data_IF_042503629870
#
_entry.id   IF_042503629870
#
_cell.length_a   1.000
_cell.length_b   1.000
_cell.length_c   1.000
_cell.angle_alpha   90.00
_cell.angle_beta   90.00
_cell.angle_gamma   90.00
#
_symmetry.space_group_name_H-M   'P 1'
#
loop_
_entity.id
_entity.type
_entity.pdbx_description
1 polymer ?
#
# COMPACT_ATOMS: atom_id res chain seq x y z
N UNK A 1 -1.53 -24.19 9.63
CA UNK A 1 -2.77 -23.50 8.57
C UNK A 1 -1.50 -22.53 8.51
N UNK A 2 -1.81 -22.16 7.29
CA UNK A 2 -1.01 -20.65 6.34
C UNK A 2 -1.51 -19.48 7.22
N UNK A 3 -1.21 -18.21 6.90
CA UNK A 3 -1.38 -16.98 7.97
C UNK A 3 -1.89 -15.83 6.96
N UNK A 4 -2.34 -14.91 7.04
CA UNK A 4 -2.61 -13.32 6.00
C UNK A 4 -1.33 -13.14 7.04
N UNK A 5 -0.68 -12.30 6.62
CA UNK A 5 -0.06 -11.14 7.37
C UNK A 5 -0.53 -9.02 6.57
N UNK A 6 -0.52 -8.63 7.51
CA UNK A 6 -0.73 -7.28 6.89
C UNK A 6 0.46 -6.35 7.44
N UNK A 7 1.11 -6.19 6.67
CA UNK A 7 2.58 -5.02 7.11
C UNK A 7 1.82 -3.28 6.69
N UNK A 8 1.80 -3.29 7.23
CA UNK A 8 1.56 -1.46 6.74
C UNK A 8 2.60 -0.57 7.65
N UNK A 9 2.61 0.39 6.60
CA UNK A 9 3.53 1.83 7.04
C UNK A 9 3.02 3.15 6.51
N UNK A 10 3.93 3.84 6.58
CA UNK A 10 3.65 5.06 6.00
C UNK A 10 4.41 5.11 4.69
N UNK A 11 4.36 5.82 3.93
CA UNK A 11 5.36 6.38 2.61
C UNK A 11 6.70 6.22 2.71
N UNK A 12 7.01 5.55 1.95
CA UNK A 12 8.83 5.26 2.40
C UNK A 12 8.88 4.58 3.57
N UNK A 13 8.17 3.79 4.46
CA UNK A 13 8.55 2.83 4.88
C UNK A 13 9.50 1.47 4.69
N UNK A 14 9.87 1.71 3.32
CA UNK A 14 10.36 0.54 2.79
C UNK A 14 9.51 -0.66 2.36
N UNK A 15 8.22 -0.64 2.54
CA UNK A 15 7.26 -1.69 2.16
C UNK A 15 7.32 -2.56 0.64
N UNK A 16 7.97 -2.31 -0.19
CA UNK A 16 8.37 -2.90 -1.71
C UNK A 16 9.66 -3.23 -1.81
N UNK A 17 10.70 -2.70 -0.95
CA UNK A 17 12.23 -3.24 -0.61
C UNK A 17 11.72 -4.35 0.24
N UNK A 18 10.91 -4.58 1.51
CA UNK A 18 10.91 -5.26 2.17
C UNK A 18 9.98 -6.91 1.10
N UNK A 19 8.82 -6.40 0.16
CA UNK A 19 8.42 -7.36 -0.43
C UNK A 19 9.53 -7.94 -1.32
N UNK A 20 10.34 -7.26 -1.69
CA UNK A 20 11.02 -8.04 -3.10
C UNK A 20 12.35 -8.62 -2.35
N UNK A 21 12.77 -8.19 -1.11
CA UNK A 21 13.83 -9.07 -0.15
C UNK A 21 12.90 -10.63 0.34
N UNK A 22 12.06 -10.52 0.68
CA UNK A 22 11.17 -11.93 1.14
C UNK A 22 10.69 -12.32 -0.26
N UNK A 23 10.14 -11.81 -1.19
CA UNK A 23 10.31 -12.96 -2.81
C UNK A 23 12.19 -13.20 -3.21
N UNK A 24 12.84 -12.67 -3.17
CA UNK A 24 14.22 -13.33 -3.21
C UNK A 24 14.74 -14.26 -2.00
N UNK A 25 14.23 -14.14 -1.30
CA UNK A 25 14.61 -15.01 -0.04
C UNK A 25 14.02 -16.80 -0.51
N UNK A 26 12.87 -16.85 -0.99
CA UNK A 26 12.00 -17.86 -1.48
C UNK A 26 12.60 -18.58 -2.58
N UNK A 27 12.90 -17.34 -3.44
CA UNK A 27 13.40 -18.16 -4.40
C UNK A 27 14.83 -18.59 -4.61
N UNK A 28 15.99 -18.10 -3.97
CA UNK A 28 16.89 -18.79 -3.80
C UNK A 28 17.20 -19.96 -2.98
N UNK A 29 15.92 -19.97 -2.47
CA UNK A 29 16.07 -21.67 -1.83
C UNK A 29 14.72 -22.68 -3.17
N UNK A 30 14.93 -22.12 -4.00
CA UNK A 30 14.32 -22.76 -5.50
C UNK A 30 12.57 -22.88 -4.85
N UNK A 31 12.16 -21.89 -4.15
CA UNK A 31 10.69 -21.75 -3.98
C UNK A 31 9.90 -20.74 -4.45
N UNK A 32 8.84 -21.04 -5.25
CA UNK A 32 8.10 -20.28 -5.67
C UNK A 32 6.81 -19.41 -5.38
N UNK A 33 7.48 -17.94 -5.46
CA UNK A 33 5.95 -16.91 -4.96
C UNK A 33 5.46 -16.22 -6.40
N UNK A 34 4.05 -15.90 -5.74
CA UNK A 34 3.18 -15.12 -6.50
C UNK A 34 2.87 -13.88 -6.57
N UNK A 35 3.35 -12.37 -7.00
CA UNK A 35 3.25 -11.25 -6.77
C UNK A 35 2.37 -10.69 -7.17
N UNK A 36 1.08 -10.15 -6.69
CA UNK A 36 0.28 -9.32 -7.25
C UNK A 36 0.07 -7.76 -6.70
N UNK A 37 -0.10 -7.08 -7.85
CA UNK A 37 -0.20 -5.80 -7.38
C UNK A 37 -1.88 -5.28 -8.00
N UNK A 38 -2.24 -4.45 -7.17
CA UNK A 38 -3.80 -4.03 -7.79
C UNK A 38 -3.57 -2.95 -8.84
N UNK A 39 -4.32 -3.28 -10.20
CA UNK A 39 -4.14 -2.62 -11.05
C UNK A 39 -5.37 -0.57 -11.01
N UNK A 40 -3.93 -0.16 -10.85
CA UNK A 40 -4.85 1.05 -10.63
C UNK A 40 -4.05 2.20 -11.61
N UNK A 41 -4.80 3.04 -11.93
CA UNK A 41 -4.65 4.09 -13.47
C UNK A 41 -3.59 4.84 -12.45
N UNK A 42 -2.20 4.14 -12.16
CA UNK A 42 -1.17 5.22 -12.28
C UNK A 42 0.02 5.19 -12.59
N UNK A 43 0.81 5.96 -13.28
CA UNK A 43 2.23 5.96 -13.54
C UNK A 43 3.03 4.88 -13.15
N UNK A 44 2.49 3.92 -13.78
CA UNK A 44 3.89 2.82 -13.00
C UNK A 44 3.88 1.50 -13.84
N UNK A 45 2.83 1.03 -14.47
CA UNK A 45 3.00 -0.47 -15.29
C UNK A 45 2.96 -1.77 -14.37
N UNK A 46 3.25 -2.42 -14.92
CA UNK A 46 2.48 -3.87 -13.95
C UNK A 46 4.46 -3.43 -12.86
N UNK A 47 4.99 -2.99 -13.03
CA UNK A 47 6.56 -3.07 -11.87
C UNK A 47 6.38 -2.51 -10.09
N UNK A 48 6.99 -2.82 -9.54
CA UNK A 48 7.04 -2.73 -8.13
C UNK A 48 8.61 -1.69 -8.12
N UNK A 49 8.47 -0.61 -7.78
CA UNK A 49 9.39 0.16 -7.92
C UNK A 49 9.91 0.36 -6.72
N UNK A 50 10.94 -0.20 -5.76
CA UNK A 50 11.49 0.59 -4.49
C UNK A 50 12.38 2.08 -4.64
N UNK A 51 12.31 2.82 -3.34
CA UNK A 51 12.91 4.37 -4.14
C UNK A 51 14.40 4.02 -3.65
N UNK A 52 14.76 2.89 -3.35
CA UNK A 52 16.63 1.94 -3.79
C UNK A 52 16.84 1.70 -5.28
N UNK A 53 16.02 2.31 -6.01
CA UNK A 53 16.22 1.91 -7.21
C UNK A 53 16.13 -0.01 -7.74
N UNK A 54 15.93 -0.45 -6.93
CA UNK A 54 15.37 -1.94 -7.42
C UNK A 54 13.92 -2.05 -7.86
N UNK A 55 13.91 -2.79 -9.28
CA UNK A 55 13.17 -2.88 -10.01
C UNK A 55 12.35 -4.21 -10.14
N UNK A 56 11.32 -4.90 -10.04
CA UNK A 56 10.29 -5.56 -10.34
C UNK A 56 9.19 -5.74 -10.61
N UNK A 57 8.88 -6.93 -12.10
CA UNK A 57 7.91 -7.07 -12.41
C UNK A 57 6.71 -7.55 -11.62
N UNK A 58 4.94 -7.27 -11.59
CA UNK A 58 4.47 -8.03 -10.85
C UNK A 58 3.96 -9.09 -11.61
N UNK A 59 3.55 -10.80 -11.09
CA UNK A 59 3.13 -11.53 -11.70
C UNK A 59 1.78 -11.33 -12.15
N UNK A 60 1.19 -10.38 -11.59
CA UNK A 60 -0.16 -10.69 -11.90
C UNK A 60 -0.54 -8.89 -11.27
N UNK A 61 -0.91 -8.59 -12.31
CA UNK A 61 -2.02 -7.57 -12.06
C UNK A 61 -3.36 -7.61 -12.04
N UNK A 62 -3.71 -6.92 -10.63
CA UNK A 62 -5.27 -7.32 -10.30
C UNK A 62 -6.31 -6.78 -10.58
N UNK A 63 -7.39 -6.05 -11.46
CA UNK A 63 -8.11 -5.13 -11.93
C UNK A 63 -9.37 -5.12 -10.87
N UNK A 64 -9.96 -4.62 -10.45
CA UNK A 64 -11.19 -4.21 -8.94
C UNK A 64 -12.44 -5.48 -9.40
N UNK A 65 -12.59 -6.52 -10.78
CA UNK A 65 -13.59 -6.89 -10.45
C UNK A 65 -13.11 -8.43 -10.98
N UNK A 66 -11.46 -8.50 -11.02
CA UNK A 66 -10.57 -9.77 -10.42
C UNK A 66 -11.54 -10.87 -9.33
N UNK A 67 -11.56 -11.99 -9.47
CA UNK A 67 -11.60 -12.66 -8.50
C UNK A 67 -10.16 -13.46 -8.13
N UNK A 68 -9.64 -12.65 -7.05
CA UNK A 68 -8.60 -13.40 -7.22
C UNK A 68 -8.13 -14.49 -6.26
N UNK A 69 -9.05 -15.21 -5.43
CA UNK A 69 -8.77 -16.62 -4.84
C UNK A 69 -9.14 -17.21 -6.80
N UNK A 70 -9.28 -17.05 -7.29
CA UNK A 70 -9.60 -18.18 -8.61
C UNK A 70 -8.29 -18.40 -9.10
N UNK A 71 -7.76 -16.67 -9.36
CA UNK A 71 -6.40 -16.71 -9.94
C UNK A 71 -5.34 -17.07 -9.48
N UNK A 72 -5.36 -17.09 -7.78
CA UNK A 72 -4.37 -18.01 -6.90
C UNK A 72 -4.28 -19.56 -7.41
N UNK A 73 -5.66 -20.05 -7.14
CA UNK A 73 -5.72 -20.99 -7.34
C UNK A 73 -5.19 -21.81 -8.44
N UNK A 74 -5.68 -21.21 -9.41
CA UNK A 74 -5.06 -21.67 -11.00
C UNK A 74 -3.66 -21.40 -10.92
N UNK A 75 -2.87 -20.49 -10.30
CA UNK A 75 -1.90 -20.15 -10.51
C UNK A 75 -0.84 -21.28 -9.63
N UNK A 76 -1.54 -21.89 -8.88
CA UNK A 76 -1.11 -22.64 -7.66
C UNK A 76 -1.33 -24.26 -8.42
N UNK A 77 -2.41 -24.67 -9.09
CA UNK A 77 -2.37 -25.40 -9.88
C UNK A 77 -1.38 -26.16 -10.92
N UNK A 78 -1.13 -24.89 -11.53
CA UNK A 78 -0.41 -24.71 -13.08
C UNK A 78 1.61 -25.07 -12.16
N UNK A 79 1.52 -25.12 -11.06
CA UNK A 79 3.18 -25.71 -10.00
C UNK A 79 2.99 -24.78 -8.46
N UNK A 80 3.85 -25.85 -7.50
CA UNK A 80 3.66 -25.32 -6.73
C UNK A 80 3.97 -23.80 -6.04
N UNK A 81 3.12 -23.37 -5.22
CA UNK A 81 3.35 -22.01 -5.06
C UNK A 81 3.23 -21.93 -3.20
N UNK A 82 4.89 -21.33 -2.67
CA UNK A 82 5.05 -21.34 -1.38
C UNK A 82 4.80 -19.89 -1.16
N UNK A 83 4.18 -19.11 -1.39
CA UNK A 83 3.57 -17.58 -0.64
C UNK A 83 2.99 -17.04 -2.03
N UNK A 84 2.20 -15.56 -2.01
CA UNK A 84 1.27 -14.72 -2.27
C UNK A 84 2.08 -13.81 -1.76
N UNK A 85 2.39 -12.66 -2.35
CA UNK A 85 3.28 -11.75 -1.79
C UNK A 85 2.28 -10.11 -3.08
N UNK A 86 1.44 -9.59 -1.58
CA UNK A 86 1.12 -8.46 -2.02
C UNK A 86 1.34 -6.97 -1.99
N UNK A 87 1.82 -6.14 -3.17
CA UNK A 87 2.57 -4.58 -3.17
C UNK A 87 1.08 -3.77 -3.19
N UNK A 88 0.72 -2.75 -2.52
CA UNK A 88 -0.22 -1.56 -2.53
C UNK A 88 -1.33 -2.09 -2.24
N UNK A 89 -1.28 -2.82 -1.32
CA UNK A 89 -2.59 -3.78 -1.19
C UNK A 89 -3.87 -2.61 -0.39
N UNK A 90 -3.37 -1.72 0.06
CA UNK A 90 -4.67 -0.67 0.11
C UNK A 90 -5.75 -0.42 -1.26
N UNK A 91 -5.15 -0.80 -2.41
CA UNK A 91 -5.83 -0.43 -3.52
C UNK A 91 -6.83 -2.00 -3.64
N UNK A 92 -6.88 -2.96 -3.44
CA UNK A 92 -7.88 -3.92 -2.92
C UNK A 92 -9.12 -3.76 -2.61
N UNK A 93 -9.93 -3.98 -3.50
CA UNK A 93 -11.27 -4.23 -2.63
C UNK A 93 -11.74 -4.98 -1.32
N UNK A 94 -12.24 -4.96 -0.34
CA UNK A 94 -12.61 -5.61 0.42
C UNK A 94 -13.49 -7.21 0.69
N UNK A 95 -13.81 -7.01 -0.63
CA UNK A 95 -13.96 -8.53 -1.55
C UNK A 95 -12.71 -9.51 -1.56
N UNK A 96 -11.43 -8.66 -2.08
CA UNK A 96 -10.25 -9.43 -2.92
C UNK A 96 -9.67 -9.32 -1.69
N UNK A 97 -10.03 -8.55 -0.60
CA UNK A 97 -9.05 -8.77 0.87
C UNK A 97 -9.48 -9.96 1.33
N UNK A 98 -11.28 -10.49 0.98
CA UNK A 98 -11.62 -11.41 1.88
C UNK A 98 -11.02 -12.86 0.89
N UNK A 99 -11.12 -12.38 -0.45
CA UNK A 99 -10.63 -13.97 -1.44
C UNK A 99 -8.91 -14.30 -0.70
N UNK A 100 -7.98 -12.89 -0.22
CA UNK A 100 -6.96 -13.60 0.17
C UNK A 100 -6.42 -14.28 1.29
N UNK A 101 -7.47 -14.20 2.23
CA UNK A 101 -7.69 -14.75 3.55
C UNK A 101 -8.63 -16.11 3.24
N UNK A 102 -9.22 -16.08 1.87
CA UNK A 102 -9.41 -17.66 1.77
C UNK A 102 -8.52 -18.38 1.51
N UNK A 103 -7.38 -17.95 0.72
CA UNK A 103 -6.18 -18.19 -0.51
C UNK A 103 -5.54 -18.93 1.19
N UNK A 104 -5.26 -18.35 2.36
CA UNK A 104 -5.04 -19.01 3.21
C UNK A 104 -5.45 -19.95 4.32
N UNK A 105 -6.91 -20.47 3.80
CA UNK A 105 -7.93 -20.97 4.62
C UNK A 105 -7.70 -22.80 3.43
N UNK A 106 -8.39 -21.86 2.72
CA UNK A 106 -8.88 -23.39 1.74
C UNK A 106 -7.52 -23.88 0.70
N UNK A 107 -6.29 -22.76 0.71
CA UNK A 107 -4.87 -23.48 -0.70
C UNK A 107 -4.28 -23.77 0.75
N UNK A 108 -4.01 -23.48 1.62
CA UNK A 108 -3.05 -23.59 2.40
C UNK A 108 -1.53 -22.70 2.18
N UNK A 109 -1.71 -21.49 1.98
CA UNK A 109 -0.57 -20.60 0.86
C UNK A 109 -0.94 -18.98 1.96
N UNK A 110 0.74 -19.10 2.52
CA UNK A 110 0.68 -17.57 3.27
C UNK A 110 0.17 -16.67 2.20
N UNK A 111 -0.33 -16.15 2.63
CA UNK A 111 -0.39 -14.39 1.81
C UNK A 111 0.42 -13.37 2.76
N UNK A 112 1.62 -12.66 2.15
CA UNK A 112 1.98 -11.40 3.09
C UNK A 112 1.22 -9.83 1.95
N UNK A 113 0.46 -9.31 2.38
CA UNK A 113 0.06 -8.11 2.14
C UNK A 113 1.09 -7.04 2.68
N UNK A 114 1.45 -5.77 1.86
CA UNK A 114 2.22 -4.78 1.87
C UNK A 114 1.83 -3.33 1.51
N UNK A 115 1.48 -2.58 2.29
CA UNK A 115 0.51 -1.61 2.11
C UNK A 115 0.36 0.03 3.09
N UNK A 116 -0.49 0.95 3.02
CA UNK A 116 -0.69 2.08 3.24
C UNK A 116 -1.75 1.74 4.30
N UNK A 117 -1.80 2.21 5.83
CA UNK A 117 -3.28 1.93 6.77
C UNK A 117 -4.73 3.34 5.96
N UNK A 118 -3.73 4.75 5.76
CA UNK A 118 -4.71 5.64 5.68
C UNK A 118 -4.02 6.39 4.55
N UNK A 119 -5.09 7.27 4.15
CA UNK A 119 -4.41 8.61 2.98
C UNK A 119 -3.81 9.36 3.79
N UNK A 120 -3.92 10.17 2.78
CA UNK A 120 -3.50 12.02 2.98
C UNK A 120 -4.34 12.65 4.29
N UNK A 121 -5.76 12.29 4.16
CA UNK A 121 -6.60 13.02 5.01
C UNK A 121 -6.72 11.85 6.62
N UNK A 122 -5.94 11.21 6.63
CA UNK A 122 -6.40 9.97 7.82
C UNK A 122 -7.72 8.96 7.67
N UNK A 123 -7.99 8.59 6.58
CA UNK A 123 -9.12 8.25 6.20
C UNK A 123 -8.45 6.52 5.33
N UNK A 124 -9.08 5.38 6.74
CA UNK A 124 -9.03 4.10 6.24
C UNK A 124 -9.13 4.31 4.78
N UNK A 125 -8.12 3.56 4.15
CA UNK A 125 -8.44 2.75 2.42
C UNK A 125 -9.15 1.59 2.56
N UNK A 126 -10.32 1.01 1.76
CA UNK A 126 -11.13 0.31 2.28
C UNK A 126 -10.39 -1.07 2.31
N UNK A 127 -9.40 -1.82 1.22
CA UNK A 127 -8.95 -3.21 1.00
C UNK A 127 -8.09 -3.13 2.50
N UNK A 128 -7.24 -1.69 3.08
CA UNK A 128 -6.70 -2.03 4.54
C UNK A 128 -7.24 -2.29 5.71
N UNK A 129 -8.15 -1.65 5.46
CA UNK A 129 -9.54 -1.37 6.67
C UNK A 129 -9.91 -2.82 6.55
N UNK A 130 -9.96 -3.88 5.93
CA UNK A 130 -10.64 -5.20 5.52
C UNK A 130 -9.60 -5.70 6.09
N UNK A 131 -8.18 -5.64 5.77
CA UNK A 131 -6.96 -6.83 6.08
C UNK A 131 -6.78 -6.60 7.54
N UNK A 132 -6.71 -5.39 8.02
CA UNK A 132 -6.74 -5.23 9.77
C UNK A 132 -8.02 -5.96 10.45
N UNK A 133 -9.00 -6.23 9.62
CA UNK A 133 -9.95 -7.08 10.19
C UNK A 133 -9.71 -8.26 10.39
N UNK A 134 -9.12 -9.11 9.26
CA UNK A 134 -8.82 -10.54 8.72
C UNK A 134 -7.48 -10.85 9.04
N UNK A 135 -6.47 -10.09 8.90
CA UNK A 135 -5.06 -10.23 9.12
C UNK A 135 -5.06 -11.20 10.59
N UNK A 136 -4.06 -12.69 10.72
CA UNK A 136 -3.87 -12.84 11.65
C UNK A 136 -2.43 -12.43 12.45
N UNK A 137 -1.44 -11.63 11.48
CA UNK A 137 -0.79 -10.98 12.16
C UNK A 137 -0.53 -9.17 11.45
N UNK A 138 0.09 -8.43 11.84
CA UNK A 138 -0.37 -7.16 11.57
C UNK A 138 0.87 -6.47 12.21
N UNK A 139 1.74 -5.86 11.19
CA UNK A 139 2.93 -5.65 11.72
C UNK A 139 3.22 -4.22 11.04
N UNK A 140 3.53 -3.18 12.13
CA UNK A 140 3.67 -1.63 11.21
C UNK A 140 5.41 -1.62 10.93
N UNK A 141 5.57 -1.10 9.40
CA UNK A 141 6.79 -0.88 9.20
C UNK A 141 7.13 1.18 9.16
N UNK A 142 8.06 1.03 10.14
CA UNK A 142 8.63 1.72 10.96
C UNK A 142 9.10 2.98 9.43
N UNK A 143 8.97 4.44 10.04
CA UNK A 143 9.59 5.29 9.14
C UNK A 143 9.91 6.51 9.88
N UNK A 144 10.77 7.41 9.76
CA UNK A 144 10.79 8.80 10.42
C UNK A 144 10.56 9.98 9.87
N UNK A 145 9.72 11.19 10.38
CA UNK A 145 9.43 12.45 9.80
C UNK A 145 10.70 13.42 10.17
N UNK A 146 10.88 14.16 8.98
CA UNK A 146 12.02 15.26 8.84
C UNK A 146 12.36 15.70 10.20
N UNK A 147 11.04 15.98 11.33
CA UNK A 147 11.27 16.57 12.96
C UNK A 147 12.14 15.02 13.82
N UNK A 148 12.66 13.91 13.27
CA UNK A 148 13.12 12.61 13.88
C UNK A 148 12.39 11.82 14.87
N UNK A 149 10.72 12.35 14.77
CA UNK A 149 9.82 11.30 15.10
C UNK A 149 9.20 10.47 14.54
N UNK A 150 9.14 9.07 15.13
CA UNK A 150 8.04 8.42 14.35
C UNK A 150 7.05 8.86 13.30
N UNK A 151 6.91 8.70 11.93
CA UNK A 151 5.96 8.72 10.87
C UNK A 151 4.93 8.02 10.93
N UNK A 152 4.05 8.23 11.20
CA UNK A 152 2.59 7.54 10.97
C UNK A 152 1.20 7.55 10.11
N UNK A 153 1.43 9.24 9.66
CA UNK A 153 0.85 10.03 9.08
C UNK A 153 1.43 10.42 7.43
N UNK A 154 0.68 10.07 6.18
CA UNK A 154 0.67 10.53 4.79
C UNK A 154 0.27 11.62 4.77
N UNK A 155 1.29 13.01 4.17
CA UNK A 155 1.06 14.19 3.56
C UNK A 155 1.33 14.11 2.45
N UNK A 156 0.05 14.90 1.21
CA UNK A 156 0.00 15.26 -0.06
C UNK A 156 0.28 16.77 0.15
N UNK A 157 1.18 16.78 -0.79
CA UNK A 157 1.93 17.67 -1.75
C UNK A 157 1.70 18.38 -3.06
N UNK A 158 0.87 19.47 -3.46
CA UNK A 158 0.93 19.45 -4.63
C UNK A 158 1.37 21.08 -5.18
N UNK A 159 2.64 21.09 -6.23
CA UNK A 159 3.50 22.20 -6.51
C UNK A 159 4.19 22.45 -5.67
N UNK A 160 4.41 21.80 -4.36
CA UNK A 160 5.38 22.08 -2.94
C UNK A 160 4.79 22.36 -2.04
N UNK A 161 3.54 23.09 -1.79
CA UNK A 161 2.28 23.32 -1.50
C UNK A 161 1.43 21.85 -0.41
N UNK A 162 1.41 21.81 0.84
CA UNK A 162 0.85 20.91 1.79
C UNK A 162 -0.63 20.74 1.12
N UNK A 163 -1.35 19.85 1.04
CA UNK A 163 -2.82 19.94 0.70
C UNK A 163 -3.99 18.73 1.66
N UNK A 164 -4.96 19.27 2.01
CA UNK A 164 -5.52 18.04 3.24
C UNK A 164 -6.85 17.74 2.69
N UNK A 165 -7.26 18.71 1.05
CA UNK A 165 -8.82 18.38 0.63
C UNK A 165 -8.63 17.33 -0.46
N UNK A 166 -9.54 16.95 -1.22
CA UNK A 166 -9.73 16.42 -2.96
C UNK A 166 -9.72 15.06 -2.37
N UNK A 167 -9.35 14.05 -3.64
CA UNK A 167 -9.57 12.90 -3.70
C UNK A 167 -8.67 11.87 -3.05
N UNK A 168 -9.19 10.51 -2.42
CA UNK A 168 -7.89 9.88 -2.00
C UNK A 168 -6.93 9.42 -2.99
N UNK A 169 -6.98 9.05 -3.60
CA UNK A 169 -5.50 9.30 -5.21
C UNK A 169 -6.21 10.24 -5.71
N UNK A 170 -5.07 10.89 -6.26
CA UNK A 170 -4.81 12.04 -7.22
C UNK A 170 -4.16 11.07 -7.99
N UNK A 171 -4.64 11.02 -9.35
CA UNK A 171 -4.24 10.84 -10.63
C UNK A 171 -4.09 12.55 -11.45
N UNK A 172 -3.19 13.36 -11.13
CA UNK A 172 -2.95 14.37 -11.15
C UNK A 172 -1.48 14.35 -12.79
N UNK A 173 -2.19 14.91 -13.98
CA UNK A 173 -0.93 14.30 -15.26
C UNK A 173 -0.03 16.02 -15.27
N UNK A 174 -0.56 16.78 -14.45
CA UNK A 174 -0.70 18.47 -14.77
C UNK A 174 0.03 18.75 -13.61
N UNK A 175 0.02 18.28 -12.20
CA UNK A 175 0.84 19.13 -10.93
C UNK A 175 1.93 17.96 -10.79
N UNK A 176 2.98 18.80 -10.00
CA UNK A 176 3.91 18.20 -9.01
C UNK A 176 3.01 17.25 -7.94
N UNK A 177 2.50 16.29 -7.91
CA UNK A 177 2.27 15.90 -6.30
C UNK A 177 2.90 14.80 -6.00
N UNK A 178 3.64 15.33 -4.67
CA UNK A 178 4.26 14.26 -3.84
C UNK A 178 3.79 14.03 -2.54
N UNK A 179 4.21 12.57 -1.97
CA UNK A 179 3.65 12.25 -0.65
C UNK A 179 5.00 12.28 0.25
N UNK A 180 4.80 12.95 1.56
CA UNK A 180 5.84 13.16 2.16
C UNK A 180 5.19 12.46 3.89
N UNK A 181 6.17 11.72 4.58
CA UNK A 181 5.58 10.79 5.85
C UNK A 181 6.04 11.85 6.82
N UNK A 182 5.31 11.81 7.96
CA UNK A 182 5.22 12.72 8.92
C UNK A 182 4.62 12.07 10.15
N UNK A 183 5.32 12.56 11.29
CA UNK A 183 4.84 12.70 12.91
C UNK A 183 3.32 13.39 12.55
N UNK A 184 2.26 12.49 13.73
CA UNK A 184 1.28 13.54 14.08
C UNK A 184 1.06 14.96 14.06
N UNK A 185 2.06 15.40 14.97
CA UNK A 185 2.06 16.86 15.37
C UNK A 185 2.74 17.76 14.26
N UNK A 186 3.64 17.30 13.15
CA UNK A 186 3.87 17.80 12.20
C UNK A 186 2.72 18.15 11.09
N UNK A 187 2.18 16.72 11.09
CA UNK A 187 0.81 16.70 10.39
C UNK A 187 -0.03 17.82 10.40
N UNK A 188 -0.65 17.51 11.83
CA UNK A 188 -1.54 18.74 12.41
C UNK A 188 -1.18 20.35 12.40
N UNK A 189 0.26 20.73 12.47
CA UNK A 189 0.63 21.75 12.16
C UNK A 189 0.69 22.30 10.74
N UNK A 190 0.72 21.60 9.77
CA UNK A 190 0.83 21.72 8.76
C UNK A 190 -0.79 21.84 8.12
N UNK A 191 -1.92 21.02 8.57
CA UNK A 191 -2.91 21.32 8.35
C UNK A 191 -3.68 22.43 8.59
N UNK A 192 -3.06 22.92 10.12
CA UNK A 192 -3.58 24.02 10.53
C UNK A 192 -3.29 25.25 10.23
N UNK A 193 -1.66 25.10 9.70
CA UNK A 193 -1.52 26.47 8.59
C UNK A 193 -2.42 26.07 7.45
N UNK A 194 -2.42 25.45 6.98
CA UNK A 194 -3.47 25.48 5.31
C UNK A 194 -4.97 25.47 5.59
N UNK A 195 -5.67 25.32 6.63
CA UNK A 195 -6.99 26.26 7.14
C UNK A 195 -7.16 27.12 7.12
N UNK A 196 -5.71 27.77 8.11
CA UNK A 196 -5.52 29.62 8.73
C UNK A 196 -5.47 30.34 7.05
N UNK A 197 -4.77 29.52 5.99
CA UNK A 197 -4.52 30.45 4.52
C UNK A 197 -5.19 30.64 3.90
N UNK A 198 -6.44 29.42 3.92
CA UNK A 198 -7.61 29.80 3.00
C UNK A 198 -8.09 30.66 3.76
N UNK A 199 -9.31 30.48 5.19
CA UNK A 199 -9.84 31.87 6.10
C UNK A 199 -9.14 33.11 5.38
N UNK A 200 -8.22 33.04 5.76
CA UNK A 200 -7.95 34.77 5.50
C UNK A 200 -8.13 34.89 3.65
N UNK A 201 -7.90 34.26 2.81
CA UNK A 201 -8.01 34.36 1.40
C UNK A 201 -9.87 34.94 1.18
N UNK A 202 -10.65 33.70 1.70
CA UNK A 202 -11.90 34.13 1.76
C UNK A 202 -12.40 35.36 2.33
N UNK A 203 -11.83 35.77 3.09
CA UNK A 203 -12.43 37.22 3.87
C UNK A 203 -11.54 38.59 3.40
N UNK A 204 -11.16 38.16 2.05
CA UNK A 204 -10.50 39.33 1.05
C UNK A 204 -10.79 39.78 -0.49
N UNK A 205 -12.19 39.03 -0.08
CA UNK A 205 -12.75 39.03 -1.41
C UNK A 205 -14.20 39.28 -0.84
#
# INVERSE_FOLDING_TARGET
MAKLYFRYGAMNSGKSTALMQVAHNYEEQGLRVLILKPQVDTKGGGELVSRLGVRRKADLLVPPEMDVFAAVQQAAAAAPLACVLCDESQFFTPQQADELFMVTVELNIPVICYGLRSDFSLKGFPGSTRLLELAHTIEEMKTICTCGRKATCNCRKVNGEFVFEGEQVAIDLQNDVQYVSMCPQCYFKARKAFYAKRAKQQHSI
#
